data_IF_494255885927
#
_entry.id   IF_494255885927
#
_cell.length_a   1.000
_cell.length_b   1.000
_cell.length_c   1.000
_cell.angle_alpha   90.00
_cell.angle_beta   90.00
_cell.angle_gamma   90.00
#
_symmetry.space_group_name_H-M   'P 1'
#
loop_
_entity.id
_entity.type
_entity.pdbx_description
1 polymer ?
#
# COMPACT_ATOMS: atom_id res chain seq x y z
N UNK A 1 -18.59 -6.40 -13.94
CA UNK A 1 -18.01 -7.77 -14.37
C UNK A 1 -16.63 -6.93 -14.19
N UNK A 2 -15.97 -6.22 -15.12
CA UNK A 2 -14.33 -5.98 -15.19
C UNK A 2 -13.68 -5.52 -13.62
N UNK A 3 -14.57 -5.08 -12.77
CA UNK A 3 -14.30 -4.78 -11.25
C UNK A 3 -13.60 -5.36 -10.56
N UNK A 4 -14.33 -6.85 -11.04
CA UNK A 4 -13.44 -7.80 -9.80
C UNK A 4 -12.28 -8.43 -10.39
N UNK A 5 -12.06 -7.94 -11.38
CA UNK A 5 -10.69 -8.46 -12.58
C UNK A 5 -9.59 -7.45 -12.12
N UNK A 6 -10.35 -6.47 -12.26
CA UNK A 6 -9.41 -5.10 -12.39
C UNK A 6 -8.40 -4.96 -11.14
N UNK A 7 -9.18 -5.61 -9.61
CA UNK A 7 -8.48 -5.57 -8.63
C UNK A 7 -7.65 -6.97 -8.30
N UNK A 8 -7.95 -8.36 -9.45
CA UNK A 8 -7.16 -9.19 -9.12
C UNK A 8 -5.89 -9.27 -9.07
N UNK A 9 -4.92 -8.10 -9.40
CA UNK A 9 -3.47 -8.20 -10.08
C UNK A 9 -2.71 -9.07 -8.48
N UNK A 10 -3.09 -8.90 -7.48
CA UNK A 10 -2.28 -9.20 -6.18
C UNK A 10 -3.75 -10.35 -5.06
N UNK A 11 -4.77 -9.93 -5.78
CA UNK A 11 -6.07 -10.74 -4.67
C UNK A 11 -6.75 -11.56 -5.65
N UNK A 12 -6.09 -12.55 -6.50
CA UNK A 12 -6.91 -12.94 -7.19
C UNK A 12 -7.71 -14.26 -6.74
N UNK A 13 -7.18 -14.85 -5.43
CA UNK A 13 -8.08 -15.83 -4.72
C UNK A 13 -9.47 -14.99 -3.93
N UNK A 14 -9.34 -13.62 -3.57
CA UNK A 14 -10.44 -13.02 -3.16
C UNK A 14 -11.44 -13.02 -4.42
N UNK A 15 -10.93 -12.73 -5.51
CA UNK A 15 -12.02 -12.55 -6.86
C UNK A 15 -12.36 -13.56 -7.37
N UNK A 16 -11.78 -15.02 -7.16
CA UNK A 16 -12.42 -15.98 -7.04
C UNK A 16 -13.90 -16.53 -6.31
N UNK A 17 -13.53 -15.91 -5.29
CA UNK A 17 -14.45 -15.77 -4.05
C UNK A 17 -15.56 -15.28 -4.68
N UNK A 18 -15.22 -13.76 -5.03
CA UNK A 18 -16.45 -12.77 -4.94
C UNK A 18 -17.00 -13.17 -6.52
N UNK A 19 -16.35 -13.91 -7.24
CA UNK A 19 -16.87 -14.04 -8.42
C UNK A 19 -17.75 -15.83 -8.13
N UNK A 20 -17.38 -16.73 -7.72
CA UNK A 20 -18.28 -17.65 -6.67
C UNK A 20 -19.73 -16.81 -5.93
N UNK A 21 -19.59 -15.72 -5.33
CA UNK A 21 -20.62 -15.52 -4.55
C UNK A 21 -21.35 -14.73 -5.60
N UNK A 22 -21.17 -13.76 -6.64
CA UNK A 22 -22.08 -13.40 -7.87
C UNK A 22 -22.79 -14.10 -8.94
N UNK A 23 -22.08 -15.25 -8.47
CA UNK A 23 -22.49 -16.42 -9.92
C UNK A 23 -22.73 -17.56 -9.09
N UNK A 24 -23.86 -18.22 -8.70
CA UNK A 24 -24.34 -19.46 -8.15
C UNK A 24 -24.35 -20.56 -8.84
N UNK A 25 -24.40 -20.12 -10.43
CA UNK A 25 -24.50 -21.65 -10.92
C UNK A 25 -23.22 -21.41 -12.22
N UNK A 26 -22.77 -22.73 -12.25
CA UNK A 26 -21.83 -22.88 -13.72
C UNK A 26 -19.84 -22.72 -12.99
N UNK A 27 -19.56 -23.53 -13.91
CA UNK A 27 -17.59 -23.83 -13.81
C UNK A 27 -17.36 -22.83 -13.21
N UNK A 28 -16.77 -22.28 -11.99
CA UNK A 28 -15.88 -21.56 -11.72
C UNK A 28 -14.31 -21.37 -11.87
N UNK A 29 -14.14 -19.64 -12.55
CA UNK A 29 -12.80 -19.66 -13.33
C UNK A 29 -12.15 -19.85 -12.39
N UNK A 30 -10.75 -20.72 -12.49
CA UNK A 30 -9.76 -20.94 -12.01
C UNK A 30 -8.41 -19.99 -11.51
N UNK A 31 -7.71 -19.77 -11.00
CA UNK A 31 -6.90 -18.59 -10.64
C UNK A 31 -5.96 -18.37 -11.78
N UNK A 32 -5.71 -19.22 -12.40
CA UNK A 32 -5.25 -19.38 -13.74
C UNK A 32 -5.86 -18.80 -14.66
N UNK A 33 -7.03 -18.72 -14.89
CA UNK A 33 -8.42 -18.50 -15.98
C UNK A 33 -7.99 -16.79 -15.73
N UNK A 34 -8.20 -16.66 -13.99
CA UNK A 34 -8.37 -15.12 -13.95
C UNK A 34 -7.16 -14.00 -14.19
N UNK A 35 -6.16 -15.03 -14.29
CA UNK A 35 -4.96 -14.00 -14.36
C UNK A 35 -4.41 -13.98 -15.83
N UNK A 36 -5.00 -15.09 -16.89
CA UNK A 36 -4.84 -14.83 -18.33
C UNK A 36 -5.61 -13.70 -18.28
N UNK A 37 -6.90 -13.34 -17.77
CA UNK A 37 -7.97 -12.73 -18.53
C UNK A 37 -7.35 -11.33 -17.83
N UNK A 38 -7.05 -11.42 -16.60
CA UNK A 38 -6.49 -9.91 -16.62
C UNK A 38 -4.89 -9.41 -17.37
N UNK A 39 -4.12 -10.55 -17.74
CA UNK A 39 -3.36 -9.86 -18.65
C UNK A 39 -3.72 -9.65 -19.74
N UNK A 40 -5.12 -10.20 -20.48
CA UNK A 40 -5.10 -9.76 -21.37
C UNK A 40 -6.00 -8.24 -21.64
N UNK A 41 -6.84 -7.80 -20.33
CA UNK A 41 -7.20 -6.34 -19.98
C UNK A 41 -6.03 -5.57 -19.65
N UNK A 42 -4.98 -6.12 -19.26
CA UNK A 42 -3.82 -5.29 -19.51
C UNK A 42 -3.34 -4.58 -20.60
N UNK A 43 -3.25 -5.62 -21.67
CA UNK A 43 -2.63 -5.34 -23.21
C UNK A 43 -3.35 -4.82 -23.90
N UNK A 44 -5.01 -4.63 -23.60
CA UNK A 44 -5.88 -3.57 -24.27
C UNK A 44 -6.18 -2.49 -23.95
N UNK A 45 -4.85 -2.37 -22.29
CA UNK A 45 -5.87 -0.82 -21.70
C UNK A 45 -6.65 -0.65 -21.07
N UNK A 46 -7.72 -1.67 -20.80
CA UNK A 46 -8.57 -2.13 -20.42
C UNK A 46 -8.51 -1.79 -18.66
N UNK A 47 -7.64 -2.38 -18.01
CA UNK A 47 -7.34 -2.10 -16.74
C UNK A 47 -5.11 -1.30 -16.51
N UNK A 48 -5.36 -0.74 -15.80
CA UNK A 48 -4.34 0.35 -15.44
C UNK A 48 -3.72 -0.60 -14.14
N UNK A 49 -2.50 -1.01 -13.93
CA UNK A 49 -1.92 -1.08 -12.59
C UNK A 49 -2.12 0.17 -11.81
N UNK A 50 -2.69 0.13 -11.20
CA UNK A 50 -2.53 1.20 -10.06
C UNK A 50 -1.25 1.06 -9.80
N UNK A 51 -0.56 2.53 -9.08
CA UNK A 51 0.73 2.22 -8.53
C UNK A 51 1.18 2.02 -7.12
N UNK A 52 1.82 1.22 -6.94
CA UNK A 52 2.19 0.82 -5.59
C UNK A 52 2.03 2.26 -4.23
N UNK A 53 0.86 2.88 -4.28
CA UNK A 53 1.49 3.60 -2.92
C UNK A 53 1.96 2.52 -1.87
N UNK A 54 3.46 3.10 -1.78
CA UNK A 54 3.69 2.47 -0.52
C UNK A 54 3.04 3.32 1.13
N UNK A 55 2.35 2.12 1.46
CA UNK A 55 2.06 2.77 2.60
C UNK A 55 3.70 3.31 3.64
N UNK A 56 3.09 4.41 4.40
CA UNK A 56 3.95 4.84 5.06
C UNK A 56 4.03 4.11 5.62
N UNK A 57 5.34 3.89 6.56
CA UNK A 57 6.16 2.51 7.60
C UNK A 57 5.77 3.72 9.05
N UNK A 58 4.40 3.50 9.42
CA UNK A 58 5.00 3.60 10.81
C UNK A 58 5.86 3.77 11.76
N UNK A 59 7.01 4.47 11.76
CA UNK A 59 8.21 4.67 12.46
C UNK A 59 7.44 4.24 13.95
N UNK A 60 7.46 2.98 14.94
CA UNK A 60 7.79 3.12 15.75
C UNK A 60 8.11 4.02 17.02
N UNK A 61 8.38 5.25 16.92
CA UNK A 61 8.72 6.02 17.81
C UNK A 61 7.37 6.90 18.38
N UNK A 62 7.32 6.57 19.70
CA UNK A 62 6.12 7.25 20.42
C UNK A 62 6.68 8.69 21.08
N UNK A 63 7.67 9.64 19.97
CA UNK A 63 7.92 10.91 19.85
C UNK A 63 6.91 11.99 20.03
N UNK A 64 6.13 12.41 20.58
CA UNK A 64 4.78 13.39 19.93
C UNK A 64 5.67 14.76 19.58
N UNK A 65 4.88 14.56 18.34
CA UNK A 65 5.49 15.86 17.36
C UNK A 65 5.94 17.09 17.75
N UNK A 66 5.08 17.54 19.22
CA UNK A 66 5.45 18.74 19.99
C UNK A 66 6.90 18.53 20.84
N UNK A 67 7.10 17.58 20.94
CA UNK A 67 9.05 17.61 21.60
C UNK A 67 10.00 17.17 20.56
N UNK A 68 9.64 16.97 19.10
CA UNK A 68 10.58 17.39 18.44
C UNK A 68 10.19 19.17 18.05
N UNK A 69 9.30 19.38 18.12
CA UNK A 69 9.24 20.86 17.87
C UNK A 69 9.94 21.93 19.01
N UNK A 70 9.69 21.33 20.13
CA UNK A 70 10.43 22.09 21.26
C UNK A 70 11.81 22.07 21.02
N UNK A 71 12.25 20.62 20.90
CA UNK A 71 13.78 20.62 21.13
C UNK A 71 14.27 21.34 19.68
N UNK A 72 13.54 21.65 18.49
CA UNK A 72 13.92 22.24 17.42
C UNK A 72 14.12 23.70 17.57
N UNK A 73 13.19 24.43 18.30
CA UNK A 73 12.98 25.84 18.98
C UNK A 73 13.77 25.80 20.21
N UNK A 74 14.14 24.81 20.91
CA UNK A 74 14.96 24.90 21.96
C UNK A 74 16.62 25.25 21.28
N UNK A 75 17.08 24.98 20.08
CA UNK A 75 18.72 24.36 19.72
C UNK A 75 17.94 25.34 17.69
N UNK A 76 17.43 26.64 17.48
CA UNK A 76 17.69 26.96 16.15
C UNK A 76 19.04 26.64 15.47
N UNK A 77 19.56 26.53 15.65
CA UNK A 77 21.36 26.34 15.05
C UNK A 77 21.55 24.90 14.60
N UNK A 78 20.78 24.28 15.39
CA UNK A 78 21.10 22.94 15.71
C UNK A 78 21.05 21.94 14.44
N UNK A 79 21.61 21.16 14.08
CA UNK A 79 21.72 20.56 12.74
C UNK A 79 20.50 18.83 13.05
N UNK A 80 20.01 18.43 12.42
CA UNK A 80 18.84 17.82 12.23
C UNK A 80 19.34 16.23 12.52
N UNK A 81 20.77 16.47 12.66
CA UNK A 81 21.14 14.65 13.17
C UNK A 81 20.99 15.01 14.63
N UNK A 82 21.40 16.38 15.29
CA UNK A 82 21.22 16.75 16.35
C UNK A 82 20.22 16.58 17.39
N UNK A 83 19.07 16.83 16.75
CA UNK A 83 17.80 17.14 17.18
C UNK A 83 17.34 15.60 16.96
N UNK A 84 17.28 15.12 16.27
CA UNK A 84 16.90 13.46 16.02
C UNK A 84 17.99 12.41 17.09
N UNK A 85 19.17 13.11 17.76
CA UNK A 85 20.00 12.24 18.80
C UNK A 85 19.33 12.77 19.89
N UNK A 86 19.12 14.12 20.37
CA UNK A 86 18.38 14.87 21.59
C UNK A 86 16.83 14.33 21.86
N UNK A 87 16.01 14.36 20.80
CA UNK A 87 14.74 13.23 20.63
C UNK A 87 14.98 11.41 20.75
N UNK A 88 15.70 11.14 20.67
CA UNK A 88 15.95 9.64 20.32
C UNK A 88 15.41 9.18 19.20
N UNK A 89 14.80 9.87 18.12
CA UNK A 89 14.68 9.65 16.81
C UNK A 89 15.27 8.43 15.54
N UNK A 90 14.82 7.49 15.48
CA UNK A 90 15.80 6.69 14.74
C UNK A 90 16.07 6.78 13.18
N UNK A 91 17.20 6.99 12.39
CA UNK A 91 17.48 6.46 11.14
C UNK A 91 16.65 6.94 9.93
N UNK A 92 15.31 6.21 10.22
CA UNK A 92 14.24 5.82 9.45
C UNK A 92 13.17 7.12 9.26
N UNK A 93 13.04 7.99 10.14
CA UNK A 93 11.84 9.15 10.39
C UNK A 93 12.23 10.23 9.67
N UNK A 94 13.13 10.53 8.24
CA UNK A 94 13.61 11.54 7.26
C UNK A 94 13.99 11.01 6.04
#
# INVERSE_FOLDING_TARGET
MLLIYGECGRKAKSAAKLYRGCFLEGPHPTRQTILKVVKRLREIGCVTSRPRVRRPRNVGSKVQPEDVIACAFAHPQSSTKIIRENCGLSKRLV
#
